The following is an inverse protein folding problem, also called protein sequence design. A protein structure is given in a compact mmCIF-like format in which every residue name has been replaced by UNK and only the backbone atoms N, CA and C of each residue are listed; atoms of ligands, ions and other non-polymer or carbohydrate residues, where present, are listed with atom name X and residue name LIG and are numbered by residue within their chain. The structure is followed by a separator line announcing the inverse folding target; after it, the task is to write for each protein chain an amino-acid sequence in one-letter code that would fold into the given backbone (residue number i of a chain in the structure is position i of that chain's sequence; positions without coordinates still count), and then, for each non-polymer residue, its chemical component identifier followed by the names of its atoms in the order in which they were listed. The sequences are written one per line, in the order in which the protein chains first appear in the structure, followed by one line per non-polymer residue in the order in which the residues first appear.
data_IF_298580556258
#
_entry.id   IF_298580556258
#
_cell.length_a   1.000
_cell.length_b   1.000
_cell.length_c   1.000
_cell.angle_alpha   90.00
_cell.angle_beta   90.00
_cell.angle_gamma   90.00
#
_symmetry.space_group_name_H-M   'P 1'
#
loop_
_entity.id
_entity.type
_entity.pdbx_description
1 polymer ?
#
# COMPACT_ATOMS: atom_id res chain seq x y z
N UNK A 1 19.40 17.53 -3.48
CA UNK A 1 19.65 15.96 -3.06
C UNK A 1 19.68 14.86 -4.13
N UNK A 2 21.14 14.26 -4.38
CA UNK A 2 21.08 13.38 -5.30
C UNK A 2 21.65 12.04 -4.93
N UNK A 3 21.81 11.79 -3.71
CA UNK A 3 21.90 10.69 -3.33
C UNK A 3 21.31 10.21 -1.49
N UNK A 4 21.22 9.31 -1.05
CA UNK A 4 20.56 8.99 0.31
C UNK A 4 21.56 9.64 1.32
N UNK A 5 23.15 9.58 1.13
CA UNK A 5 23.94 10.42 1.94
C UNK A 5 23.77 11.52 1.74
N UNK A 6 23.04 12.24 0.70
CA UNK A 6 22.91 13.77 0.94
C UNK A 6 21.55 14.15 1.43
N UNK A 7 20.72 13.00 1.50
CA UNK A 7 18.97 12.86 2.71
C UNK A 7 19.39 13.24 4.23
N UNK A 8 20.51 12.49 4.50
CA UNK A 8 20.85 11.66 5.23
C UNK A 8 21.53 13.32 6.11
N UNK A 9 22.56 13.68 5.45
CA UNK A 9 23.83 15.15 6.26
C UNK A 9 22.19 16.04 5.81
N UNK A 10 21.22 16.44 5.10
CA UNK A 10 20.54 17.53 5.31
C UNK A 10 19.62 17.51 6.17
N UNK A 11 19.01 16.58 7.00
CA UNK A 11 18.43 16.25 8.18
C UNK A 11 16.98 16.69 7.76
N UNK A 12 16.96 17.10 6.80
CA UNK A 12 15.59 17.43 6.11
C UNK A 12 14.06 16.42 6.41
N UNK A 13 14.38 15.19 6.99
CA UNK A 13 13.44 14.19 6.95
C UNK A 13 12.76 13.91 8.07
N UNK A 14 11.47 13.29 8.63
CA UNK A 14 11.10 13.05 9.82
C UNK A 14 11.72 12.12 10.84
N UNK A 15 11.64 12.63 12.14
CA UNK A 15 12.94 11.78 12.86
C UNK A 15 12.44 10.39 13.09
N UNK A 16 10.87 9.91 12.86
CA UNK A 16 10.50 8.86 12.59
C UNK A 16 11.39 7.74 11.52
N UNK A 17 11.94 7.99 10.53
CA UNK A 17 12.40 7.23 9.48
C UNK A 17 14.05 7.16 9.95
N UNK A 18 14.12 8.32 10.42
CA UNK A 18 16.25 8.41 10.69
C UNK A 18 16.85 7.03 10.74
N UNK A 19 16.30 6.16 11.79
CA UNK A 19 16.64 4.82 11.72
C UNK A 19 16.77 4.39 10.33
N UNK A 20 15.60 3.96 9.65
CA UNK A 20 15.43 3.26 8.67
C UNK A 20 16.41 4.12 7.36
N UNK A 21 16.30 5.25 7.31
CA UNK A 21 17.42 5.67 6.73
C UNK A 21 19.07 5.43 7.01
N UNK A 22 19.54 5.49 8.36
CA UNK A 22 20.55 4.90 8.38
C UNK A 22 20.81 3.42 8.65
N UNK A 23 20.10 2.26 8.60
CA UNK A 23 20.22 1.27 8.50
C UNK A 23 20.00 0.91 6.98
N UNK A 24 19.75 1.37 5.97
CA UNK A 24 19.72 1.42 4.59
C UNK A 24 20.89 2.42 3.81
N UNK A 25 22.25 2.62 4.40
CA UNK A 25 23.46 3.20 3.92
C UNK A 25 24.12 1.93 4.25
N UNK A 26 24.79 1.34 2.86
CA UNK A 26 25.26 0.48 2.53
C UNK A 26 26.55 0.72 1.81
N UNK A 27 27.61 0.82 2.09
CA UNK A 27 29.21 0.89 1.65
C UNK A 27 29.04 -0.41 -0.13
N UNK A 28 28.50 -1.20 -0.27
CA UNK A 28 28.68 -1.94 -0.96
C UNK A 28 27.63 -2.07 -2.09
N UNK A 29 28.13 -2.47 -3.37
CA UNK A 29 26.97 -2.51 -4.27
C UNK A 29 26.04 -2.70 -4.34
N UNK A 30 25.15 -2.89 -4.72
CA UNK A 30 23.65 -3.55 -4.54
C UNK A 30 23.59 -5.08 -4.81
N UNK A 31 24.50 -5.08 -6.40
CA UNK A 31 24.47 -6.46 -6.56
C UNK A 31 25.89 -7.67 -5.82
N UNK A 32 26.66 -6.49 -4.73
CA UNK A 32 27.44 -7.79 -4.42
C UNK A 32 27.11 -7.54 -2.81
N UNK A 33 25.53 -7.18 -2.28
CA UNK A 33 25.10 -7.46 -1.09
C UNK A 33 24.17 -8.44 -0.88
N UNK A 34 24.66 -9.28 -0.16
CA UNK A 34 24.13 -10.57 0.12
C UNK A 34 22.13 -10.47 0.89
N UNK A 35 22.54 -9.63 1.05
CA UNK A 35 20.27 -9.28 1.70
C UNK A 35 20.09 -8.90 0.45
N UNK A 36 20.49 -8.63 -0.63
CA UNK A 36 19.48 -8.03 -1.80
C UNK A 36 19.34 -9.74 -2.67
N UNK A 37 20.01 -10.35 -2.56
CA UNK A 37 20.01 -11.93 -3.54
C UNK A 37 18.90 -12.77 -2.21
N UNK A 38 18.79 -11.96 -1.19
CA UNK A 38 18.18 -12.66 0.34
C UNK A 38 16.40 -12.31 -0.21
N UNK A 39 16.19 -10.35 -0.04
CA UNK A 39 14.83 -10.36 -0.76
C UNK A 39 14.78 -10.79 -2.24
N UNK A 40 15.27 -10.77 -2.74
CA UNK A 40 14.57 -11.48 -4.14
C UNK A 40 14.26 -13.10 -4.00
N UNK A 41 15.18 -13.53 -3.59
CA UNK A 41 14.30 -14.92 -2.99
C UNK A 41 13.10 -15.22 -1.83
N UNK A 42 13.21 -14.25 -1.48
CA UNK A 42 11.83 -13.89 -0.54
C UNK A 42 10.25 -13.31 -1.51
N UNK A 43 10.92 -12.67 -1.33
CA UNK A 43 10.12 -11.73 -2.96
C UNK A 43 9.47 -12.85 -4.17
N UNK A 44 10.03 -13.88 -4.25
CA UNK A 44 9.65 -14.63 -5.07
C UNK A 44 9.22 -16.18 -4.31
N UNK A 45 9.27 -16.33 -3.29
CA UNK A 45 8.40 -17.66 -2.49
C UNK A 45 7.48 -16.60 -2.17
N UNK A 46 6.97 -15.54 -1.80
CA UNK A 46 5.74 -14.59 -1.84
C UNK A 46 4.73 -14.59 -2.38
N UNK A 47 5.48 -14.16 -4.40
CA UNK A 47 4.53 -14.58 -5.56
C UNK A 47 4.00 -16.03 -5.48
N UNK A 48 4.79 -16.70 -5.26
CA UNK A 48 4.27 -18.46 -5.51
C UNK A 48 3.03 -18.40 -4.24
N UNK A 49 3.43 -18.04 -3.14
CA UNK A 49 2.37 -18.71 -2.13
C UNK A 49 0.98 -17.59 -2.52
N UNK A 50 1.44 -16.60 -3.08
CA UNK A 50 0.44 -15.71 -2.90
C UNK A 50 -0.40 -16.29 -4.48
N UNK A 51 0.04 -16.35 -5.35
CA UNK A 51 -0.46 -17.35 -6.73
C UNK A 51 -1.38 -18.63 -6.44
N UNK A 52 -0.67 -19.77 -5.01
CA UNK A 52 -1.05 -20.89 -4.69
C UNK A 52 -2.39 -20.39 -3.94
N UNK A 53 -2.24 -19.69 -3.17
CA UNK A 53 -3.68 -19.61 -2.27
C UNK A 53 -4.79 -19.50 -3.17
N UNK A 54 -4.39 -18.28 -4.34
CA UNK A 54 -5.75 -17.84 -4.94
C UNK A 54 -6.27 -18.89 -6.01
N UNK A 55 -5.27 -20.21 -6.29
CA UNK A 55 -5.48 -21.26 -7.31
C UNK A 55 -6.10 -22.08 -6.55
N UNK A 56 -5.75 -22.95 -5.40
CA UNK A 56 -6.35 -23.46 -4.63
C UNK A 56 -7.92 -23.25 -4.39
N UNK A 57 -7.89 -22.18 -3.82
CA UNK A 57 -8.91 -21.37 -3.64
C UNK A 57 -10.09 -20.63 -4.16
N UNK A 58 -9.85 -20.90 -6.03
CA UNK A 58 -10.65 -20.27 -6.66
C UNK A 58 -10.46 -18.98 -6.93
N UNK A 59 -9.40 -18.11 -6.09
CA UNK A 59 -10.05 -16.58 -6.17
C UNK A 59 -9.53 -15.91 -7.18
N UNK A 60 -10.25 -14.88 -7.33
CA UNK A 60 -9.91 -14.04 -8.39
C UNK A 60 -9.49 -12.75 -7.84
N UNK A 61 -9.75 -12.30 -6.66
CA UNK A 61 -9.12 -11.15 -5.99
C UNK A 61 -8.96 -11.79 -4.54
N UNK A 62 -7.74 -11.08 -3.61
CA UNK A 62 -7.79 -11.16 -2.59
C UNK A 62 -8.02 -9.66 -1.98
N UNK A 63 -8.93 -9.43 -0.52
CA UNK A 63 -9.28 -8.41 -0.27
C UNK A 63 -9.23 -8.03 1.14
N UNK A 64 -8.28 -6.79 1.44
CA UNK A 64 -7.81 -6.69 2.85
C UNK A 64 -8.20 -4.77 2.46
N UNK A 65 -8.36 -4.45 4.62
CA UNK A 65 -8.65 -2.90 4.91
C UNK A 65 -6.99 -2.59 4.21
N UNK A 66 -7.10 -1.85 3.51
CA UNK A 66 -6.16 -0.45 3.04
C UNK A 66 -4.94 -0.59 4.34
N UNK A 67 -5.55 -0.20 5.11
CA UNK A 67 -5.21 0.55 6.67
C UNK A 67 -5.93 -0.15 7.93
N UNK A 68 -4.79 -1.09 8.52
CA UNK A 68 -5.35 -1.79 9.83
C UNK A 68 -6.44 -0.78 11.20
N UNK A 69 -5.27 0.44 11.08
CA UNK A 69 -6.34 1.26 12.34
C UNK A 69 -6.51 2.77 11.71
N UNK A 70 -6.96 3.76 12.12
CA UNK A 70 -7.05 4.75 11.87
C UNK A 70 -5.92 5.48 11.84
N UNK A 71 -6.29 7.03 11.11
CA UNK A 71 -5.16 8.29 11.22
C UNK A 71 -4.98 7.79 12.62
N UNK A 72 -3.24 8.45 13.04
CA UNK A 72 -2.88 8.51 14.08
C UNK A 72 -3.11 10.13 14.58
N UNK A 73 -3.96 10.66 15.38
CA UNK A 73 -3.28 11.87 16.15
C UNK A 73 -1.95 12.41 15.62
N UNK A 74 -1.91 13.56 15.27
CA UNK A 74 -1.17 14.45 14.66
C UNK A 74 0.09 14.54 16.12
N UNK A 75 1.25 13.99 15.56
CA UNK A 75 2.09 14.05 16.95
C UNK A 75 2.58 13.05 17.37
N UNK A 76 1.29 12.33 17.46
CA UNK A 76 1.59 10.78 18.28
C UNK A 76 2.78 10.11 16.78
N UNK A 77 3.80 9.15 17.59
CA UNK A 77 4.60 8.64 16.62
C UNK A 77 4.73 7.19 17.26
N UNK A 78 4.00 6.87 18.25
CA UNK A 78 3.82 5.59 18.83
C UNK A 78 3.42 4.36 18.49
N UNK A 79 2.11 5.25 17.72
CA UNK A 79 1.15 4.42 18.04
C UNK A 79 0.88 3.47 16.41
N UNK A 80 0.89 2.36 15.96
CA UNK A 80 1.58 1.68 15.10
C UNK A 80 0.47 2.29 13.67
N UNK A 81 1.20 2.69 12.82
CA UNK A 81 0.11 3.16 11.67
C UNK A 81 -0.83 2.25 10.62
N UNK A 82 -0.64 0.66 10.87
CA UNK A 82 -1.17 -0.14 10.43
C UNK A 82 -1.40 -0.14 8.57
N UNK A 83 0.16 0.36 8.33
CA UNK A 83 -0.45 0.45 6.72
C UNK A 83 0.14 -1.14 6.02
N UNK A 84 -1.39 -1.46 5.23
CA UNK A 84 -1.32 -2.77 4.57
C UNK A 84 -0.81 -2.85 3.17
N UNK A 85 -0.80 -1.48 2.70
CA UNK A 85 -0.92 -1.56 1.18
C UNK A 85 0.47 -1.96 0.44
N UNK A 86 1.82 -1.82 1.46
CA UNK A 86 3.00 -2.11 0.52
C UNK A 86 3.54 -3.63 0.90
N UNK A 87 2.23 -4.85 1.52
CA UNK A 87 2.71 -5.96 1.76
C UNK A 87 2.82 -6.53 1.21
N UNK A 88 1.97 -6.53 0.23
CA UNK A 88 1.81 -7.90 -0.85
C UNK A 88 2.22 -7.20 -2.47
N UNK A 89 1.86 -6.15 -2.76
CA UNK A 89 1.60 -5.74 -4.04
C UNK A 89 3.02 -5.47 -4.64
N UNK A 90 3.31 -4.20 -3.71
CA UNK A 90 5.15 -3.96 -4.08
C UNK A 90 5.76 -4.84 -4.13
N UNK A 91 5.83 -6.00 -2.82
CA UNK A 91 6.57 -6.96 -3.33
C UNK A 91 6.40 -8.34 -4.16
N UNK A 92 5.46 -8.27 -4.37
CA UNK A 92 5.01 -9.31 -5.37
C UNK A 92 4.94 -8.94 -6.81
N UNK A 93 4.78 -7.32 -6.90
CA UNK A 93 4.76 -6.97 -8.39
C UNK A 93 3.03 -6.96 -8.94
N UNK A 94 2.30 -7.58 -7.69
CA UNK A 94 0.74 -7.80 -8.30
C UNK A 94 -0.26 -6.47 -8.19
N UNK A 95 -0.93 -6.66 -9.55
CA UNK A 95 -1.93 -5.64 -9.13
C UNK A 95 -2.61 -5.07 -8.34
N UNK A 96 -2.85 -3.98 -7.49
CA UNK A 96 -3.70 -3.67 -6.38
C UNK A 96 -4.87 -2.51 -6.77
N UNK A 97 -6.15 -1.95 -6.18
CA UNK A 97 -6.87 -1.05 -6.87
C UNK A 97 -7.35 -1.28 -5.39
N UNK A 98 -7.41 0.05 -4.64
CA UNK A 98 -8.05 0.45 -3.28
C UNK A 98 -9.32 1.33 -3.89
N UNK A 99 -10.62 0.99 -2.88
CA UNK A 99 -12.23 1.40 -3.29
C UNK A 99 -12.51 1.70 -1.90
N UNK A 100 -13.41 2.66 -1.69
CA UNK A 100 -13.92 3.46 -0.57
C UNK A 100 -14.75 2.41 0.12
N UNK A 101 -14.37 2.11 1.37
CA UNK A 101 -14.92 0.76 2.37
C UNK A 101 -16.34 1.53 2.82
N UNK A 102 -16.00 2.53 3.57
CA UNK A 102 -16.88 3.41 4.77
C UNK A 102 -15.83 4.25 5.26
N UNK A 103 -16.77 4.60 6.48
CA UNK A 103 -15.88 5.57 7.24
C UNK A 103 -15.91 5.12 8.96
N UNK A 104 -14.78 5.53 9.74
CA UNK A 104 -14.70 5.16 11.14
C UNK A 104 -15.03 6.55 11.65
N UNK A 105 -15.41 6.26 13.05
CA UNK A 105 -15.62 7.51 13.80
C UNK A 105 -16.00 8.80 12.72
N UNK A 106 -17.24 8.18 11.97
CA UNK A 106 -18.31 8.89 10.95
C UNK A 106 -17.33 10.03 10.35
N UNK A 107 -16.31 10.06 10.63
CA UNK A 107 -15.65 10.75 9.30
C UNK A 107 -14.38 10.64 8.86
N UNK A 108 -13.46 9.47 9.60
CA UNK A 108 -12.55 9.11 9.16
C UNK A 108 -12.55 7.92 7.60
N UNK A 109 -11.88 8.34 6.47
CA UNK A 109 -12.17 6.97 5.44
C UNK A 109 -11.38 5.89 5.66
N UNK A 110 -11.79 5.17 5.17
CA UNK A 110 -11.21 3.24 5.32
C UNK A 110 -11.59 3.17 3.81
N UNK A 111 -10.37 2.58 3.70
CA UNK A 111 -10.13 1.69 1.72
C UNK A 111 -10.30 0.30 2.10
N UNK A 112 -10.73 -0.05 1.39
CA UNK A 112 -10.81 -1.87 1.00
C UNK A 112 -9.75 -2.00 -0.47
N UNK A 113 -8.74 -2.25 -0.42
CA UNK A 113 -7.62 -3.24 -0.86
C UNK A 113 -8.02 -4.57 -1.85
N UNK A 114 -8.07 -4.12 -3.00
CA UNK A 114 -8.11 -5.57 -4.05
C UNK A 114 -6.93 -6.02 -4.39
N UNK A 115 -6.54 -7.11 -4.22
CA UNK A 115 -5.02 -7.54 -4.88
C UNK A 115 -5.43 -8.70 -6.26
N UNK A 116 -4.83 -8.43 -6.95
CA UNK A 116 -4.99 -9.25 -8.10
C UNK A 116 -3.97 -10.54 -8.48
N UNK A 117 -3.73 -11.41 -9.28
CA UNK A 117 -2.41 -12.39 -9.75
C UNK A 117 -1.96 -11.00 -11.00
N UNK A 118 -0.98 -11.20 -11.36
CA UNK A 118 -0.11 -10.67 -12.18
C UNK A 118 -1.33 -10.09 -13.70
N UNK A 119 -1.03 -9.55 -14.22
CA UNK A 119 -1.68 -8.58 -15.21
C UNK A 119 -3.21 -8.98 -15.14
N UNK A 120 -3.93 -8.47 -13.98
CA UNK A 120 -5.10 -8.79 -13.50
C UNK A 120 -5.90 -7.24 -13.67
N UNK A 121 -5.70 -6.68 -14.14
CA UNK A 121 -6.19 -5.22 -13.86
C UNK A 121 -7.46 -4.89 -14.22
N UNK A 122 -7.46 -5.42 -15.49
CA UNK A 122 -8.79 -5.33 -15.90
C UNK A 122 -10.30 -6.08 -14.99
N UNK A 123 -9.62 -7.08 -14.58
CA UNK A 123 -10.39 -7.77 -13.18
C UNK A 123 -10.71 -6.84 -12.25
N UNK A 124 -9.57 -6.51 -11.29
CA UNK A 124 -9.84 -5.55 -10.11
C UNK A 124 -10.55 -4.94 -10.77
N UNK A 125 -11.06 -3.88 -11.67
CA UNK A 125 -11.65 -2.62 -12.04
C UNK A 125 -12.81 -2.91 -12.13
N UNK A 126 -12.91 -4.07 -12.77
CA UNK A 126 -14.49 -4.45 -12.72
C UNK A 126 -15.18 -5.25 -11.50
N UNK A 127 -14.05 -5.77 -10.48
CA UNK A 127 -14.51 -5.76 -9.18
C UNK A 127 -14.68 -4.77 -7.98
N UNK A 128 -13.68 -3.90 -8.39
CA UNK A 128 -14.14 -2.55 -7.69
C UNK A 128 -15.35 -1.51 -8.13
N UNK A 129 -15.28 -1.58 -9.46
CA UNK A 129 -16.86 -1.12 -9.72
C UNK A 129 -18.17 -1.67 -9.66
N UNK A 130 -18.16 -2.98 -10.16
CA UNK A 130 -19.25 -3.62 -8.96
C UNK A 130 -19.71 -3.16 -7.45
N UNK A 131 -18.56 -3.50 -6.41
CA UNK A 131 -18.44 -2.79 -5.43
C UNK A 131 -19.11 -1.48 -5.10
N UNK A 132 -18.07 -0.65 -5.54
CA UNK A 132 -18.70 0.98 -6.07
C UNK A 132 -19.68 1.14 -5.78
N UNK A 133 -20.76 0.30 -6.98
CA UNK A 133 -22.42 0.38 -7.59
C UNK A 133 -23.08 -0.18 -6.07
N UNK A 134 -22.38 -1.22 -5.88
CA UNK A 134 -23.61 -1.84 -4.97
C UNK A 134 -23.20 -1.55 -3.24
N UNK A 135 -22.47 -0.75 -2.93
CA UNK A 135 -21.95 -0.11 -1.77
C UNK A 135 -22.30 1.59 -1.80
N UNK A 136 -21.74 2.03 -2.39
CA UNK A 136 -21.85 3.48 -2.27
C UNK A 136 -21.30 4.37 -1.34
N UNK A 137 -20.65 3.56 -1.14
CA UNK A 137 -19.79 4.17 0.47
C UNK A 137 -18.96 5.39 0.13
N UNK A 138 -18.58 6.33 -0.87
CA UNK A 138 -17.88 7.35 -1.15
C UNK A 138 -18.63 8.24 -0.91
N UNK A 139 -17.94 9.26 0.39
CA UNK A 139 -18.63 10.79 0.24
C UNK A 139 -17.71 12.08 -0.06
N UNK A 140 -17.66 12.89 -0.56
CA UNK A 140 -17.19 13.80 -0.59
C UNK A 140 -16.77 14.80 0.47
N UNK A 141 -15.57 15.15 0.81
CA UNK A 141 -15.31 16.20 1.76
C UNK A 141 -16.31 17.21 1.78
N UNK A 142 -16.65 17.91 3.29
CA UNK A 142 -17.70 18.92 3.51
C UNK A 142 -16.98 19.97 3.17
N UNK A 143 -15.25 20.11 3.60
CA UNK A 143 -14.74 21.05 3.30
C UNK A 143 -14.31 21.42 1.97
N UNK A 144 -15.11 20.52 0.72
CA UNK A 144 -14.51 21.01 -0.62
C UNK A 144 -15.51 21.30 -1.45
N UNK A 145 -15.49 22.20 -1.92
CA UNK A 145 -17.31 22.47 -3.61
C UNK A 145 -17.09 21.36 -4.28
N UNK A 146 -18.23 20.77 -4.58
CA UNK A 146 -18.33 20.11 -5.54
C UNK A 146 -17.51 20.41 -7.10
N UNK A 147 -16.87 19.54 -7.57
CA UNK A 147 -16.81 20.34 -9.00
C UNK A 147 -17.75 20.35 -10.20
N UNK A 148 -17.63 21.32 -10.56
CA UNK A 148 -18.44 22.03 -11.60
C UNK A 148 -18.86 20.55 -12.64
N UNK A 149 -19.90 20.73 -13.17
CA UNK A 149 -20.22 19.59 -13.94
C UNK A 149 -19.54 19.31 -15.50
N UNK A 150 -19.24 18.65 -15.96
CA UNK A 150 -18.38 18.67 -16.97
C UNK A 150 -19.70 19.09 -18.06
N UNK A 151 -19.10 20.21 -19.06
CA UNK A 151 -20.41 20.31 -20.39
C UNK A 151 -20.21 19.14 -21.25
#
# INVERSE_FOLDING_TARGET
MKSLEDIIKSGKYHPSIEKRLLDRQTEAPLDQNPRCAEVARNTQRLREAVEEVMGDNMLDALVYPTWAFPPRPIGDLNTPHGNNSPRLSPPTGFPAITVPMGFVRDSLPVGLQLLGRAWAEPTLIKIGFAYEQATRRRRPPASTAPLPARP
#
